data_IF_990586053161
#
_entry.id   IF_990586053161
#
_cell.length_a   1.000
_cell.length_b   1.000
_cell.length_c   1.000
_cell.angle_alpha   90.00
_cell.angle_beta   90.00
_cell.angle_gamma   90.00
#
_symmetry.space_group_name_H-M   'P 1'
#
loop_
_entity.id
_entity.type
_entity.pdbx_description
1 polymer ?
#
# COMPACT_ATOMS: atom_id res chain seq x y z
N UNK A 1 25.30 -6.61 -6.14
CA UNK A 1 25.30 -6.60 -7.77
C UNK A 1 24.38 -7.52 -8.12
N UNK A 2 23.84 -8.56 -7.25
CA UNK A 2 22.49 -9.77 -7.85
C UNK A 2 21.30 -8.87 -8.39
N UNK A 3 21.15 -7.62 -7.57
CA UNK A 3 19.73 -7.49 -8.34
C UNK A 3 20.06 -6.70 -9.48
N UNK A 4 20.57 -5.85 -10.30
CA UNK A 4 20.57 -5.63 -11.36
C UNK A 4 20.16 -6.75 -12.57
N UNK A 5 19.33 -6.24 -13.29
CA UNK A 5 18.55 -6.95 -14.30
C UNK A 5 17.93 -8.27 -13.74
N UNK A 6 17.33 -8.60 -12.74
CA UNK A 6 16.99 -9.72 -12.35
C UNK A 6 15.26 -9.39 -12.37
N UNK A 7 15.00 -10.53 -13.70
CA UNK A 7 13.14 -10.39 -14.15
C UNK A 7 12.49 -10.89 -12.81
N UNK A 8 11.22 -10.52 -12.49
CA UNK A 8 10.40 -11.17 -11.55
C UNK A 8 9.43 -11.44 -11.89
N UNK A 9 7.91 -11.05 -12.83
CA UNK A 9 6.81 -11.47 -12.76
C UNK A 9 6.25 -10.46 -13.97
N UNK A 10 5.67 -10.58 -15.11
CA UNK A 10 5.43 -9.99 -16.28
C UNK A 10 5.92 -9.37 -17.10
N UNK A 11 5.80 -8.04 -16.76
CA UNK A 11 6.02 -6.77 -17.51
C UNK A 11 7.67 -5.97 -16.30
N UNK A 12 7.69 -6.89 -15.29
CA UNK A 12 8.88 -6.35 -14.50
C UNK A 12 10.13 -7.36 -14.59
N UNK A 13 10.82 -6.19 -15.60
CA UNK A 13 11.91 -6.61 -15.88
C UNK A 13 13.67 -6.53 -15.47
N UNK A 14 13.39 -5.71 -14.49
CA UNK A 14 14.14 -4.95 -13.18
C UNK A 14 14.39 -4.80 -12.27
N UNK A 15 14.08 -5.57 -11.03
CA UNK A 15 14.30 -5.03 -9.86
C UNK A 15 14.58 -4.16 -9.35
N UNK A 16 15.85 -3.87 -9.55
CA UNK A 16 16.32 -2.15 -9.24
C UNK A 16 16.05 -1.27 -9.43
N UNK A 17 15.17 -0.97 -10.83
CA UNK A 17 14.51 0.44 -11.55
C UNK A 17 13.53 0.46 -10.62
N UNK A 18 13.42 1.87 -11.24
CA UNK A 18 11.19 2.22 -11.30
C UNK A 18 10.55 1.29 -11.95
N UNK A 19 9.11 1.50 -11.66
CA UNK A 19 8.20 0.26 -12.51
C UNK A 19 8.20 0.90 -13.82
N UNK A 20 8.69 0.11 -14.85
CA UNK A 20 7.93 0.85 -15.91
C UNK A 20 6.66 1.23 -16.43
N UNK A 21 5.77 0.58 -15.58
CA UNK A 21 4.39 0.10 -15.64
C UNK A 21 3.61 1.03 -14.97
N UNK A 22 2.95 2.30 -15.05
CA UNK A 22 2.74 2.97 -14.24
C UNK A 22 1.13 3.31 -14.25
N UNK A 23 0.17 3.35 -13.47
CA UNK A 23 -1.29 3.75 -13.33
C UNK A 23 -0.99 5.16 -14.53
N UNK A 24 -0.23 6.59 -14.49
CA UNK A 24 -0.15 7.55 -15.26
C UNK A 24 0.29 7.56 -16.75
N UNK A 25 1.08 6.22 -17.36
CA UNK A 25 1.18 5.85 -18.67
C UNK A 25 -0.28 4.74 -19.22
N UNK A 26 -1.52 4.56 -17.60
CA UNK A 26 -1.82 3.55 -18.36
C UNK A 26 -1.64 2.50 -18.48
N UNK A 27 -0.67 1.71 -17.68
CA UNK A 27 -0.19 0.65 -17.38
C UNK A 27 0.68 0.25 -18.36
N UNK A 28 1.62 1.57 -19.09
CA UNK A 28 2.19 0.76 -20.91
C UNK A 28 1.49 0.78 -21.85
N UNK A 29 0.17 1.40 -22.02
CA UNK A 29 -0.68 1.39 -23.16
C UNK A 29 -0.68 2.94 -23.77
N UNK A 30 0.07 4.11 -22.92
CA UNK A 30 0.18 5.25 -23.64
C UNK A 30 2.24 5.26 -23.59
N UNK A 31 2.28 5.50 -24.42
CA UNK A 31 4.21 5.64 -25.16
C UNK A 31 3.98 7.18 -24.20
N UNK A 32 4.18 7.38 -22.69
CA UNK A 32 4.56 8.48 -22.48
C UNK A 32 5.33 8.01 -21.24
N UNK A 33 6.61 8.58 -20.70
CA UNK A 33 7.00 8.42 -19.70
C UNK A 33 6.66 9.82 -18.72
N UNK A 34 6.16 9.04 -17.59
CA UNK A 34 5.52 10.38 -16.70
C UNK A 34 6.79 10.37 -15.87
N UNK A 35 6.62 11.82 -15.55
CA UNK A 35 8.15 12.39 -14.39
C UNK A 35 8.19 11.60 -12.87
N UNK A 36 9.12 11.02 -12.54
CA UNK A 36 9.30 10.26 -11.65
C UNK A 36 8.55 9.98 -10.40
N UNK A 37 7.93 11.34 -9.86
CA UNK A 37 7.30 11.24 -8.46
C UNK A 37 5.20 10.38 -9.19
N UNK A 38 5.56 10.38 -10.27
CA UNK A 38 4.30 9.87 -10.93
C UNK A 38 4.58 8.17 -11.33
N UNK A 39 5.18 7.58 -11.18
CA UNK A 39 6.12 6.82 -11.62
C UNK A 39 5.49 5.03 -10.86
N UNK A 40 4.19 5.23 -10.36
CA UNK A 40 2.51 4.52 -9.76
C UNK A 40 2.60 3.43 -10.06
N UNK A 41 3.46 2.83 -9.88
CA UNK A 41 3.39 0.87 -10.54
C UNK A 41 2.19 0.20 -9.41
N UNK A 42 1.49 -1.00 -10.10
CA UNK A 42 0.54 -1.32 -9.22
C UNK A 42 1.14 -2.25 -7.58
N UNK A 43 2.36 -2.22 -7.61
CA UNK A 43 3.00 -2.48 -6.24
C UNK A 43 3.11 -1.29 -4.82
N UNK A 44 3.28 0.06 -5.85
CA UNK A 44 2.75 0.65 -4.65
C UNK A 44 1.77 1.22 -4.30
N UNK A 45 0.58 0.89 -5.23
CA UNK A 45 -1.12 1.18 -4.71
C UNK A 45 -1.00 -0.12 -3.77
N UNK A 46 -0.69 -1.16 -3.72
CA UNK A 46 -0.71 -2.54 -3.16
C UNK A 46 -0.17 -1.93 -1.99
N UNK A 47 1.24 -1.69 -1.91
CA UNK A 47 2.10 -0.82 -0.91
C UNK A 47 1.10 0.10 0.09
N UNK A 48 0.76 1.14 -0.78
CA UNK A 48 -0.35 1.79 0.28
C UNK A 48 -1.11 1.47 0.48
N UNK A 49 -2.22 0.31 -0.54
CA UNK A 49 -3.29 -0.34 0.36
C UNK A 49 -2.97 -1.23 1.77
N UNK A 50 -2.09 -1.91 1.67
CA UNK A 50 -1.22 -2.77 2.83
C UNK A 50 -1.38 -1.63 4.24
N UNK A 51 -0.70 -0.37 3.90
CA UNK A 51 0.07 0.10 4.65
C UNK A 51 -1.38 1.29 5.61
N UNK A 52 -2.16 1.54 4.40
CA UNK A 52 -3.49 1.86 4.89
C UNK A 52 -4.44 1.05 5.59
N UNK A 53 -4.90 -0.14 5.58
CA UNK A 53 -5.24 -1.30 5.87
C UNK A 53 -5.04 -1.34 7.85
N UNK A 54 -3.21 -1.33 7.58
CA UNK A 54 -2.18 -1.45 8.77
C UNK A 54 -2.58 -0.33 9.58
N UNK A 55 -2.84 0.71 8.86
CA UNK A 55 -3.45 2.41 9.85
C UNK A 55 -4.92 1.67 10.68
N UNK A 56 -5.58 1.54 9.69
CA UNK A 56 -6.76 0.77 10.39
C UNK A 56 -6.71 -0.31 11.34
N UNK A 57 -6.14 -1.08 11.78
CA UNK A 57 -6.25 -1.93 12.27
C UNK A 57 -5.37 -1.36 13.89
N UNK A 58 -4.88 -0.76 13.77
CA UNK A 58 -4.05 0.76 14.74
C UNK A 58 -5.15 1.64 15.56
N UNK A 59 -4.96 1.62 16.70
CA UNK A 59 -5.48 2.22 17.79
C UNK A 59 -5.67 3.97 17.09
N UNK A 60 -6.56 4.33 16.59
CA UNK A 60 -6.61 6.14 16.00
C UNK A 60 -5.70 7.05 17.22
N UNK A 61 -5.37 8.09 16.99
CA UNK A 61 -4.91 8.94 18.02
C UNK A 61 -6.28 10.07 18.09
N UNK A 62 -6.20 9.97 19.39
CA UNK A 62 -7.39 10.73 20.09
C UNK A 62 -7.46 12.36 19.54
N UNK A 63 -5.68 12.99 19.41
CA UNK A 63 -6.12 14.35 18.63
C UNK A 63 -6.63 14.51 17.69
N UNK A 64 -7.89 15.48 16.76
CA UNK A 64 -8.00 15.58 15.48
C UNK A 64 -6.87 15.76 15.04
N UNK A 65 -5.90 16.70 14.99
CA UNK A 65 -4.90 16.90 14.03
C UNK A 65 -3.79 15.71 13.75
N UNK A 66 -3.75 14.92 14.42
CA UNK A 66 -2.74 13.41 14.09
C UNK A 66 -3.76 13.09 13.61
N UNK A 67 -5.00 12.55 13.26
CA UNK A 67 -6.19 11.51 13.17
C UNK A 67 -5.84 12.39 11.84
N UNK A 68 -6.37 13.44 11.03
CA UNK A 68 -5.74 14.39 10.29
C UNK A 68 -4.67 13.38 9.21
N UNK A 69 -3.51 13.70 9.84
CA UNK A 69 -2.18 13.70 9.16
C UNK A 69 -2.24 12.52 9.19
N UNK A 70 -2.21 10.98 9.66
CA UNK A 70 -2.57 9.87 9.57
C UNK A 70 -3.45 9.43 8.82
N UNK A 71 -4.57 9.85 8.26
CA UNK A 71 -5.66 9.63 6.82
C UNK A 71 -4.83 10.00 5.82
N UNK A 72 -3.62 10.89 5.92
CA UNK A 72 -3.11 11.60 4.50
C UNK A 72 -1.59 10.73 4.56
N UNK A 73 -1.32 10.22 5.34
CA UNK A 73 -0.22 9.81 5.40
C UNK A 73 0.07 8.75 4.24
N UNK A 74 -0.68 7.66 4.26
CA UNK A 74 -0.26 6.40 2.77
C UNK A 74 -0.75 7.33 1.76
N UNK A 75 -1.30 8.10 1.66
CA UNK A 75 -1.01 8.65 0.06
C UNK A 75 0.43 9.75 -0.76
N UNK A 76 0.96 10.52 0.75
CA UNK A 76 2.16 10.87 0.58
C UNK A 76 3.07 9.67 0.80
N UNK A 77 2.84 8.73 1.08
CA UNK A 77 3.78 7.80 1.06
C UNK A 77 3.73 6.69 -0.19
N UNK A 78 2.54 6.52 -0.99
CA UNK A 78 3.08 5.95 -2.13
C UNK A 78 3.78 7.02 -2.86
N UNK A 79 3.30 8.30 -3.22
CA UNK A 79 4.55 8.93 -3.91
C UNK A 79 6.04 9.14 -3.57
N UNK A 80 6.30 9.32 -2.40
CA UNK A 80 7.61 8.79 -1.93
C UNK A 80 8.15 7.75 -2.20
N UNK A 81 7.45 6.97 -2.25
CA UNK A 81 7.32 5.47 -2.72
C UNK A 81 7.71 5.29 -4.33
N UNK A 82 7.05 6.15 -5.05
CA UNK A 82 7.35 5.82 -6.36
C UNK A 82 8.49 6.49 -6.72
N UNK A 83 10.13 6.86 -6.26
CA UNK A 83 10.91 6.96 -6.62
C UNK A 83 11.84 5.97 -5.84
N UNK A 84 11.29 5.29 -5.15
CA UNK A 84 12.67 4.04 -4.81
C UNK A 84 12.32 2.53 -6.13
N UNK A 85 13.44 1.63 -5.76
CA UNK A 85 13.45 0.92 -6.79
C UNK A 85 12.14 -0.36 -6.79
N UNK A 86 11.41 -0.77 -7.75
CA UNK A 86 10.18 -1.30 -7.60
C UNK A 86 10.37 -2.63 -6.86
N UNK A 87 11.77 -3.15 -6.57
CA UNK A 87 11.96 -4.29 -5.65
C UNK A 87 11.56 -4.44 -4.01
N UNK A 88 12.30 -3.07 -3.56
CA UNK A 88 12.16 -2.79 -2.81
C UNK A 88 10.67 -2.07 -2.05
N UNK A 89 9.72 -1.34 -3.21
CA UNK A 89 8.19 -1.78 -2.60
C UNK A 89 7.66 -3.33 -2.62
N UNK A 90 7.94 -3.76 -3.45
CA UNK A 90 7.42 -5.59 -3.33
C UNK A 90 7.76 -5.77 -1.81
N UNK A 91 8.82 -6.01 -1.75
CA UNK A 91 9.41 -5.99 -0.24
C UNK A 91 8.48 -5.62 0.87
N UNK A 92 7.79 -4.64 1.05
CA UNK A 92 7.07 -3.47 1.61
C UNK A 92 6.08 -4.33 1.97
N UNK A 93 5.41 -4.16 0.45
CA UNK A 93 3.92 -4.74 -0.13
C UNK A 93 3.60 -6.48 0.53
N UNK A 94 4.61 -7.15 0.43
CA UNK A 94 4.69 -8.59 1.03
C UNK A 94 4.85 -8.64 2.19
N UNK A 95 5.41 -7.48 2.69
CA UNK A 95 5.41 -7.60 4.33
C UNK A 95 4.75 -7.54 4.91
N UNK A 96 3.99 -6.12 4.69
CA UNK A 96 2.68 -5.02 5.25
C UNK A 96 1.54 -6.51 5.04
N UNK A 97 1.24 -7.34 3.95
CA UNK A 97 0.33 -8.09 3.82
C UNK A 97 0.33 -8.99 5.17
N UNK A 98 1.64 -9.62 5.06
CA UNK A 98 1.75 -10.79 5.97
C UNK A 98 1.39 -10.45 7.51
N UNK A 99 1.79 -9.31 7.48
CA UNK A 99 1.62 -8.49 8.76
C UNK A 99 0.19 -8.06 9.55
N UNK A 100 -0.51 -7.25 8.46
CA UNK A 100 -1.89 -7.36 8.63
C UNK A 100 -2.16 -9.11 9.00
N UNK A 101 -2.40 -9.93 8.45
CA UNK A 101 -2.58 -11.18 8.33
C UNK A 101 -2.75 -12.00 9.89
N UNK A 102 -1.31 -11.85 10.29
CA UNK A 102 -0.92 -12.18 11.59
C UNK A 102 -1.74 -11.12 12.45
N UNK A 103 -1.69 -9.76 12.12
CA UNK A 103 -2.20 -8.89 13.13
C UNK A 103 -3.52 -9.62 13.83
N UNK A 104 -4.71 -9.42 12.46
CA UNK A 104 -5.87 -10.16 12.39
C UNK A 104 -6.04 -11.76 12.88
N UNK A 105 -5.22 -12.43 12.84
CA UNK A 105 -5.14 -13.94 13.29
C UNK A 105 -4.99 -13.46 14.70
N UNK A 106 -4.16 -13.14 15.10
CA UNK A 106 -4.11 -12.70 16.85
C UNK A 106 -4.89 -12.09 17.68
N UNK A 107 -5.88 -11.02 16.82
CA UNK A 107 -7.06 -10.42 17.01
C UNK A 107 -7.79 -11.10 17.46
N UNK A 108 -8.24 -12.27 15.97
CA UNK A 108 -9.85 -13.09 16.50
C UNK A 108 -9.49 -14.02 17.53
N UNK A 109 -7.88 -14.56 17.85
CA UNK A 109 -7.93 -15.58 18.94
C UNK A 109 -7.74 -15.19 20.27
N UNK A 110 -7.70 -13.12 20.34
CA UNK A 110 -7.55 -12.65 21.83
C UNK A 110 -9.02 -12.00 22.18
N UNK A 111 -9.81 -12.41 21.13
CA UNK A 111 -11.43 -11.98 21.28
C UNK A 111 -11.82 -10.50 21.44
N UNK A 112 -10.57 -9.88 20.38
CA UNK A 112 -10.75 -8.43 20.17
C UNK A 112 -11.17 -7.91 19.16
N UNK A 113 -12.45 -6.89 19.16
CA UNK A 113 -13.20 -6.54 17.77
C UNK A 113 -11.93 -6.12 16.92
N UNK A 114 -12.02 -6.14 16.05
CA UNK A 114 -11.29 -5.81 14.87
C UNK A 114 -11.95 -4.45 14.12
N UNK A 115 -11.46 -3.72 14.30
CA UNK A 115 -12.14 -2.52 13.65
C UNK A 115 -12.46 -2.01 12.97
N UNK A 116 -12.19 -2.45 11.91
CA UNK A 116 -12.35 -2.70 9.95
C UNK A 116 -13.24 -3.36 9.81
N UNK A 117 -13.97 -4.30 10.82
CA UNK A 117 -15.13 -5.14 9.96
C UNK A 117 -16.12 -4.36 11.16
N UNK A 118 -16.12 -3.62 12.53
CA UNK A 118 -16.44 -3.25 12.98
C UNK A 118 -17.27 -1.91 12.59
N UNK A 119 -16.89 -1.44 12.06
CA UNK A 119 -16.77 -0.02 11.08
C UNK A 119 -17.58 -0.32 9.90
N UNK A 120 -17.39 -1.40 9.12
CA UNK A 120 -18.10 -1.81 7.73
C UNK A 120 -19.71 -2.21 8.05
N UNK A 121 -19.58 -3.16 9.52
CA UNK A 121 -21.21 -3.12 9.74
C UNK A 121 -22.07 -2.25 10.47
N UNK A 122 -21.49 -1.61 11.36
CA UNK A 122 -22.24 -0.44 11.46
C UNK A 122 -22.65 1.00 10.41
N UNK A 123 -22.03 1.12 9.44
CA UNK A 123 -22.77 1.83 8.28
C UNK A 123 -23.46 1.26 7.68
N UNK A 124 -23.55 -0.33 7.57
CA UNK A 124 -24.48 -0.95 6.50
C UNK A 124 -26.02 -0.77 7.78
N UNK A 125 -25.80 -0.84 8.95
CA UNK A 125 -27.41 -0.25 9.60
C UNK A 125 -27.68 0.62 10.14
N UNK A 126 -26.63 1.55 9.61
CA UNK A 126 -27.41 2.82 9.36
C UNK A 126 -28.24 3.59 8.05
N UNK A 127 -28.45 2.42 6.82
CA UNK A 127 -28.73 2.92 5.74
C UNK A 127 -30.04 2.23 5.84
N UNK A 128 -30.75 1.77 6.79
CA UNK A 128 -31.69 0.88 6.96
C UNK A 128 -33.33 1.51 7.51
#
# INVERSE_FOLDING_TARGET
>A
MEMRHAPFFWWIRDLSAPDPISLFNGFGLINWEPPQFFMIGIFHLLFGFTFFLQTKLNPTPADPIQKTLFTWMPVFMIFIAASFPVGLVIYWAWNGLLSILQQIYIMKRQGTEIALFTNINKNSDKNE
#
